data_IF_899110230383
#
_entry.id   IF_899110230383
#
_cell.length_a   1.000
_cell.length_b   1.000
_cell.length_c   1.000
_cell.angle_alpha   90.00
_cell.angle_beta   90.00
_cell.angle_gamma   90.00
#
_symmetry.space_group_name_H-M   'P 1'
#
loop_
_entity.id
_entity.type
_entity.pdbx_description
1 polymer ?
#
# COMPACT_ATOMS: atom_id res chain seq x y z
N UNK A 1 2.36 11.93 7.96
CA UNK A 1 1.11 12.95 7.47
C UNK A 1 0.79 12.56 6.38
N UNK A 2 -0.30 12.10 6.59
CA UNK A 2 -0.83 11.49 5.30
C UNK A 2 -1.31 12.89 4.36
N UNK A 3 -1.74 14.18 4.87
CA UNK A 3 -1.99 15.15 3.77
C UNK A 3 -0.74 15.29 2.80
N UNK A 4 1.03 15.26 3.40
CA UNK A 4 2.18 15.07 2.70
C UNK A 4 2.12 14.08 1.23
N UNK A 5 1.57 12.70 1.99
CA UNK A 5 1.23 11.62 1.07
C UNK A 5 0.56 11.69 0.23
N UNK A 6 -0.67 12.19 0.34
CA UNK A 6 -1.50 12.03 -0.45
C UNK A 6 -1.30 13.42 -1.58
N UNK A 7 -0.77 14.21 -1.35
CA UNK A 7 0.03 15.31 -1.83
C UNK A 7 0.79 15.17 -3.18
N UNK A 8 1.78 13.86 -2.41
CA UNK A 8 2.93 13.38 -3.19
C UNK A 8 2.53 12.47 -4.60
N UNK A 9 1.42 11.95 -3.83
CA UNK A 9 0.67 11.14 -4.95
C UNK A 9 0.03 12.12 -6.10
N UNK A 10 -1.23 12.94 -5.73
CA UNK A 10 -1.41 13.89 -6.36
C UNK A 10 -0.89 14.70 -7.82
N UNK A 11 0.34 15.01 -7.30
CA UNK A 11 1.48 15.58 -8.46
C UNK A 11 2.12 14.62 -9.14
N UNK A 12 2.39 12.96 -8.44
CA UNK A 12 2.89 12.42 -9.60
C UNK A 12 1.68 11.71 -10.70
N UNK A 13 0.60 12.30 -10.23
CA UNK A 13 -0.84 11.15 -11.14
C UNK A 13 -0.80 12.41 -11.90
N UNK A 14 -0.31 14.08 -11.88
CA UNK A 14 -0.73 15.12 -12.59
C UNK A 14 0.40 14.97 -13.46
N UNK A 15 1.82 14.67 -13.40
CA UNK A 15 2.99 14.46 -13.86
C UNK A 15 2.09 13.26 -14.99
N UNK A 16 1.97 12.36 -14.89
CA UNK A 16 1.99 11.32 -15.48
C UNK A 16 0.54 11.51 -16.22
N UNK A 17 -0.19 12.40 -16.14
CA UNK A 17 -1.86 12.67 -17.15
C UNK A 17 -0.83 13.65 -18.51
N UNK A 18 -0.14 14.62 -17.79
CA UNK A 18 0.95 15.71 -18.81
C UNK A 18 2.04 14.40 -19.52
N UNK A 19 2.76 13.81 -19.03
CA UNK A 19 3.45 12.62 -19.95
C UNK A 19 2.80 11.85 -20.88
N UNK A 20 1.43 11.64 -20.29
CA UNK A 20 0.57 10.37 -20.81
C UNK A 20 0.48 11.07 -22.53
N UNK A 21 0.13 12.23 -22.40
CA UNK A 21 -0.51 13.14 -23.71
C UNK A 21 0.39 13.29 -25.00
N UNK A 22 1.77 12.80 -24.62
CA UNK A 22 3.16 13.06 -25.31
C UNK A 22 3.67 12.16 -25.98
N UNK A 23 3.96 10.38 -24.91
CA UNK A 23 4.34 9.65 -25.50
C UNK A 23 3.42 8.20 -25.31
N UNK A 24 2.47 7.91 -26.18
CA UNK A 24 1.83 6.40 -25.74
C UNK A 24 2.33 5.18 -25.31
N UNK A 25 3.35 4.61 -25.60
CA UNK A 25 4.15 3.51 -25.47
C UNK A 25 4.28 3.60 -23.70
N UNK A 26 4.55 4.28 -23.15
CA UNK A 26 5.24 4.58 -21.69
C UNK A 26 3.94 4.89 -20.94
N UNK A 27 3.25 4.84 -21.56
CA UNK A 27 1.62 5.69 -20.51
C UNK A 27 0.80 3.83 -20.46
N UNK A 28 1.36 3.07 -21.10
CA UNK A 28 0.61 1.86 -21.02
C UNK A 28 1.04 1.30 -19.40
N UNK A 29 2.50 1.45 -19.06
CA UNK A 29 2.83 0.86 -17.81
C UNK A 29 2.64 1.73 -17.06
N UNK A 30 1.95 2.83 -16.89
CA UNK A 30 2.30 4.05 -15.74
C UNK A 30 0.66 3.60 -15.73
N UNK A 31 0.18 3.87 -16.72
CA UNK A 31 -1.07 3.77 -16.72
C UNK A 31 -1.53 2.69 -15.93
N UNK A 32 -1.15 1.46 -16.25
CA UNK A 32 -1.89 -0.31 -15.22
C UNK A 32 -0.85 0.22 -13.81
N UNK A 33 0.07 0.69 -13.76
CA UNK A 33 0.57 0.78 -12.02
C UNK A 33 -0.45 1.66 -11.72
N UNK A 34 -0.63 2.64 -11.94
CA UNK A 34 -1.86 3.43 -11.57
C UNK A 34 -3.23 2.65 -11.42
N UNK A 35 -3.56 1.50 -11.72
CA UNK A 35 -5.04 1.44 -11.70
C UNK A 35 -4.66 0.08 -10.57
N UNK A 36 -3.49 -0.28 -10.69
CA UNK A 36 -3.49 -1.48 -9.41
C UNK A 36 -3.03 -0.75 -8.02
N UNK A 37 -2.90 0.59 -8.09
CA UNK A 37 -2.43 1.46 -7.13
C UNK A 37 -4.06 1.76 -6.92
N UNK A 38 -5.20 2.09 -7.82
CA UNK A 38 -6.51 2.52 -7.46
C UNK A 38 -7.11 1.33 -6.67
N UNK A 39 -6.62 0.11 -7.44
CA UNK A 39 -7.34 -0.78 -6.72
C UNK A 39 -6.95 -1.54 -5.36
N UNK A 40 -5.30 -1.31 -5.02
CA UNK A 40 -4.90 -1.90 -3.98
C UNK A 40 -5.83 -0.74 -2.69
N UNK A 41 -5.41 0.56 -3.02
CA UNK A 41 -6.24 1.48 -2.00
C UNK A 41 -7.48 1.54 -1.72
N UNK A 42 -8.38 1.18 -2.71
CA UNK A 42 -10.15 0.73 -3.01
C UNK A 42 -9.87 -0.73 -2.25
N UNK A 43 -9.88 -1.55 -2.07
CA UNK A 43 -9.38 -3.21 -1.97
C UNK A 43 -8.61 -3.87 -0.22
N UNK A 44 -7.61 -2.78 0.01
CA UNK A 44 -6.56 -3.52 1.02
C UNK A 44 -7.35 -3.92 2.27
N UNK A 45 -7.81 -3.81 2.43
CA UNK A 45 -9.07 -4.51 4.04
C UNK A 45 -9.81 -5.98 3.32
N UNK A 46 -10.00 -6.33 2.14
CA UNK A 46 -9.93 -7.30 1.27
C UNK A 46 -8.85 -8.45 0.94
N UNK A 47 -9.47 -9.67 1.41
CA UNK A 47 -8.01 -10.76 1.09
C UNK A 47 -7.74 -10.63 -0.27
N UNK A 48 -7.62 -9.80 -0.85
CA UNK A 48 -7.41 -9.63 -2.47
C UNK A 48 -5.79 -10.43 -2.53
N UNK A 49 -5.68 -10.76 -3.51
CA UNK A 49 -3.91 -11.30 -4.05
C UNK A 49 -3.62 -10.74 -5.66
N UNK A 50 -2.20 -11.07 -5.64
CA UNK A 50 -1.92 -10.18 -6.61
C UNK A 50 -2.81 -10.45 -7.80
N UNK A 51 -2.89 -11.92 -8.53
CA UNK A 51 -3.85 -12.32 -9.42
C UNK A 51 -5.24 -11.02 -9.54
N UNK A 52 -5.96 -10.99 -8.20
CA UNK A 52 -6.75 -10.42 -8.46
C UNK A 52 -7.08 -9.01 -9.12
N UNK A 53 -5.75 -8.28 -8.55
CA UNK A 53 -5.25 -6.94 -9.35
C UNK A 53 -5.00 -7.29 -10.03
N UNK A 54 -4.17 -7.98 -11.20
CA UNK A 54 -4.26 -8.31 -12.73
C UNK A 54 -5.18 -8.61 -13.41
N UNK A 55 -5.80 -8.98 -12.43
CA UNK A 55 -7.45 -9.68 -12.94
C UNK A 55 -8.16 -8.15 -13.15
N UNK A 56 -8.08 -7.50 -12.43
CA UNK A 56 -8.79 -6.27 -12.60
C UNK A 56 -8.16 -5.11 -13.76
N UNK A 57 -7.06 -5.20 -14.05
CA UNK A 57 -6.72 -4.25 -14.71
C UNK A 57 -6.50 -4.91 -16.35
N UNK A 58 -6.69 -6.29 -16.38
CA UNK A 58 -6.78 -6.99 -17.93
C UNK A 58 -5.53 -7.35 -17.97
N UNK A 59 -4.67 -7.55 -17.15
CA UNK A 59 -2.93 -8.18 -17.21
C UNK A 59 -2.62 -9.63 -16.88
N UNK A 60 -1.33 -10.11 -17.09
CA UNK A 60 -0.90 -11.59 -16.44
C UNK A 60 -0.26 -10.98 -15.24
N UNK A 61 -0.17 -11.86 -14.46
CA UNK A 61 0.83 -11.46 -13.16
C UNK A 61 2.06 -11.08 -13.81
N UNK A 62 2.56 -11.57 -14.46
CA UNK A 62 4.21 -11.34 -15.01
C UNK A 62 4.34 -9.60 -15.02
N UNK A 63 3.14 -9.38 -16.33
CA UNK A 63 3.40 -8.19 -16.81
C UNK A 63 2.93 -7.17 -15.77
N UNK A 64 2.14 -7.55 -14.68
CA UNK A 64 1.67 -6.59 -13.56
C UNK A 64 3.38 -6.33 -12.85
N UNK A 65 3.86 -7.51 -12.71
CA UNK A 65 5.36 -7.39 -11.72
C UNK A 65 6.10 -6.67 -12.24
N UNK A 66 6.44 -6.87 -13.74
CA UNK A 66 7.29 -6.25 -14.56
C UNK A 66 7.32 -4.75 -14.66
N UNK A 67 5.44 -3.69 -14.30
CA UNK A 67 5.48 -2.85 -14.67
C UNK A 67 5.35 -2.26 -13.56
N UNK A 68 5.51 -2.51 -11.79
CA UNK A 68 5.58 -2.73 -10.59
C UNK A 68 7.09 -2.15 -10.30
N UNK A 69 7.90 -3.38 -10.89
CA UNK A 69 9.11 -3.12 -10.61
C UNK A 69 9.78 -2.17 -11.31
N UNK A 70 9.12 -1.57 -12.36
CA UNK A 70 9.99 -0.86 -13.82
C UNK A 70 9.75 0.92 -13.35
N UNK A 71 8.08 1.17 -12.29
CA UNK A 71 8.08 2.32 -12.39
C UNK A 71 8.39 2.47 -10.51
N UNK A 72 7.95 1.32 -9.83
CA UNK A 72 7.87 1.87 -8.28
C UNK A 72 9.02 0.95 -7.49
N UNK A 73 9.92 0.22 -8.51
CA UNK A 73 10.92 -0.51 -7.39
C UNK A 73 10.36 -1.35 -6.96
N UNK A 74 9.48 -1.66 -6.41
CA UNK A 74 8.92 -2.65 -5.64
C UNK A 74 7.39 -4.23 -6.32
N UNK A 75 7.48 -5.12 -6.33
CA UNK A 75 6.49 -6.05 -6.81
C UNK A 75 5.25 -5.30 -5.92
N UNK A 76 4.10 -6.25 -6.95
CA UNK A 76 2.59 -5.85 -6.47
C UNK A 76 2.44 -6.15 -5.17
N UNK A 77 2.85 -7.22 -4.58
CA UNK A 77 2.79 -8.06 -3.10
C UNK A 77 3.84 -7.03 -1.85
N UNK A 78 4.55 -6.16 -2.36
CA UNK A 78 5.68 -5.83 -1.73
C UNK A 78 4.72 -4.36 -1.42
N UNK A 79 4.17 -3.86 -2.51
CA UNK A 79 3.04 -2.42 -2.58
C UNK A 79 2.11 -3.06 -1.72
N UNK A 80 1.42 -3.60 -1.82
CA UNK A 80 0.09 -3.93 -1.05
C UNK A 80 0.44 -4.33 0.39
N UNK A 81 1.76 -4.78 0.53
CA UNK A 81 2.10 -5.08 2.24
C UNK A 81 2.45 -4.14 3.08
N UNK A 82 3.33 -3.52 2.32
CA UNK A 82 3.13 -1.82 3.02
C UNK A 82 2.26 -0.77 3.02
N UNK A 83 1.40 -0.90 2.21
CA UNK A 83 -0.25 -0.15 2.05
C UNK A 83 -0.29 -0.50 3.67
N UNK A 84 -0.85 -1.64 3.78
CA UNK A 84 -1.29 -1.73 4.96
C UNK A 84 -0.95 -1.61 5.96
N UNK A 85 0.93 -1.79 5.77
CA UNK A 85 1.32 -1.60 7.26
C UNK A 85 0.87 -0.08 7.74
N UNK A 86 1.32 0.71 6.39
CA UNK A 86 0.89 2.40 6.29
C UNK A 86 -0.21 2.29 7.38
N UNK A 87 -1.47 1.75 6.66
CA UNK A 87 -2.78 2.15 7.41
C UNK A 87 -2.45 1.09 9.24
N UNK A 88 -2.16 0.54 9.50
CA UNK A 88 -1.47 0.40 11.11
C UNK A 88 -1.16 1.09 11.47
N UNK A 89 -0.46 1.79 11.26
CA UNK A 89 0.90 3.05 11.47
C UNK A 89 -0.32 3.52 12.07
N UNK A 90 -1.49 4.28 11.02
CA UNK A 90 -1.87 5.30 11.37
C UNK A 90 -3.07 5.12 12.72
N UNK A 91 -3.69 3.35 12.63
CA UNK A 91 -4.60 3.39 13.62
C UNK A 91 -3.93 3.27 14.85
N UNK A 92 -2.85 2.47 14.52
CA UNK A 92 -1.98 2.43 16.08
C UNK A 92 -1.92 3.90 16.51
N UNK A 93 -1.42 4.91 16.13
CA UNK A 93 -1.40 5.98 16.13
C UNK A 93 -2.90 6.65 17.01
N UNK A 94 -3.59 6.81 16.30
CA UNK A 94 -5.32 7.45 16.18
C UNK A 94 -6.42 6.75 16.69
N UNK A 95 -6.37 5.56 17.38
CA UNK A 95 -7.19 4.83 17.81
C UNK A 95 -7.14 3.79 18.93
N UNK A 96 -7.82 3.31 19.33
CA UNK A 96 -7.72 2.62 20.80
C UNK A 96 -8.12 0.86 20.42
N UNK A 97 -7.79 0.36 19.01
CA UNK A 97 -8.43 -0.64 18.75
C UNK A 97 -7.09 -1.78 19.21
N UNK A 98 -8.10 -2.88 19.13
CA UNK A 98 -6.21 -3.64 19.75
C UNK A 98 -5.90 -3.98 18.45
N UNK A 99 -4.86 -5.05 18.28
CA UNK A 99 -3.93 -5.25 17.32
C UNK A 99 -4.25 -6.51 16.63
N UNK A 100 -5.21 -7.13 17.20
CA UNK A 100 -5.88 -8.16 16.74
C UNK A 100 -6.86 -7.09 15.73
N UNK A 101 -7.94 -6.51 16.41
CA UNK A 101 -8.92 -5.99 15.32
C UNK A 101 -8.02 -4.43 14.74
N UNK A 102 -7.02 -4.25 14.24
CA UNK A 102 -6.21 -3.52 13.52
C UNK A 102 -5.64 -4.43 12.33
N UNK A 103 -5.12 -5.70 12.48
CA UNK A 103 -4.59 -6.55 11.36
C UNK A 103 -5.72 -7.04 11.08
N UNK A 104 -7.31 -7.42 11.37
CA UNK A 104 -8.52 -7.71 10.22
C UNK A 104 -8.75 -6.52 9.65
N UNK A 105 -8.86 -5.10 10.68
CA UNK A 105 -9.20 -4.13 9.54
C UNK A 105 -8.29 -3.53 8.28
N UNK A 106 -7.32 -4.27 8.06
CA UNK A 106 -6.47 -4.13 7.17
C UNK A 106 -5.89 -4.96 6.27
N UNK A 107 -7.05 -6.13 6.58
CA UNK A 107 -6.67 -7.19 5.58
C UNK A 107 -5.64 -8.25 5.88
N UNK A 108 -5.14 -8.06 7.05
CA UNK A 108 -4.38 -9.50 7.13
C UNK A 108 -5.44 -10.12 8.22
N UNK A 109 -5.36 -11.97 7.76
CA UNK A 109 -6.27 -13.18 8.48
C UNK A 109 -5.79 -13.08 9.78
N UNK A 110 -4.73 -13.25 9.92
CA UNK A 110 -3.79 -13.76 11.75
C UNK A 110 -2.76 -12.38 11.80
N UNK A 111 -3.10 -12.05 12.91
CA UNK A 111 -2.45 -11.08 13.62
C UNK A 111 -0.91 -11.75 13.81
N UNK A 112 -0.98 -12.83 14.11
CA UNK A 112 0.85 -13.35 14.40
C UNK A 112 1.43 -13.24 13.40
N UNK A 113 0.91 -13.40 11.99
CA UNK A 113 1.55 -12.61 11.11
C UNK A 113 1.87 -11.43 10.73
N UNK A 114 0.47 -10.74 10.66
CA UNK A 114 0.76 -8.95 10.68
C UNK A 114 1.99 -8.64 11.96
N UNK A 115 1.52 -8.74 13.40
CA UNK A 115 2.92 -8.46 14.28
C UNK A 115 4.32 -8.86 13.65
N UNK A 116 4.51 -9.93 12.97
CA UNK A 116 5.89 -10.04 12.46
C UNK A 116 6.07 -9.69 11.50
N UNK A 117 5.35 -9.22 10.51
CA UNK A 117 5.50 -8.27 9.35
C UNK A 117 6.05 -7.37 9.95
N UNK A 118 4.95 -6.51 10.02
CA UNK A 118 5.00 -5.30 11.10
C UNK A 118 6.40 -4.72 11.98
N UNK A 119 6.60 -5.78 12.57
CA UNK A 119 8.28 -5.86 13.12
C UNK A 119 9.37 -5.80 11.92
N UNK A 120 9.33 -6.54 11.30
CA UNK A 120 10.13 -6.86 9.94
C UNK A 120 10.20 -5.25 9.50
N UNK A 121 9.55 -4.49 8.65
CA UNK A 121 9.30 -3.64 8.07
C UNK A 121 9.76 -2.43 8.80
N UNK A 122 8.93 -2.26 10.01
CA UNK A 122 9.10 -0.99 11.17
C UNK A 122 10.32 -1.02 12.20
N UNK A 123 10.91 -2.47 12.60
CA UNK A 123 12.02 -2.55 13.23
C UNK A 123 11.06 -2.47 15.33
N UNK A 124 9.90 -2.34 15.34
CA UNK A 124 9.07 -2.36 16.49
C UNK A 124 8.18 -3.32 16.11
N UNK A 125 7.34 -4.22 17.35
CA UNK A 125 6.13 -4.50 17.22
C UNK A 125 5.07 -3.73 17.60
N UNK A 126 3.52 -4.03 16.83
CA UNK A 126 2.72 -2.94 16.99
C UNK A 126 2.82 -2.53 18.62
N UNK A 127 2.80 -3.12 19.27
CA UNK A 127 2.40 -2.74 20.78
C UNK A 127 3.46 -1.50 20.99
N UNK A 128 4.90 -1.57 20.72
CA UNK A 128 6.26 -1.58 21.31
C UNK A 128 5.80 0.19 20.69
N UNK A 129 5.09 0.16 18.62
CA UNK A 129 4.67 1.16 18.16
C UNK A 129 4.39 2.26 18.95
N UNK A 130 2.75 1.63 19.24
CA UNK A 130 1.86 2.19 19.65
C UNK A 130 2.17 3.05 20.84
N UNK A 131 2.82 2.68 21.88
CA UNK A 131 3.59 3.21 23.14
C UNK A 131 4.34 4.25 22.87
N UNK A 132 5.36 4.30 21.96
CA UNK A 132 6.49 5.06 21.86
C UNK A 132 6.00 6.16 20.81
N UNK A 133 4.73 6.63 19.69
CA UNK A 133 4.56 6.93 19.17
C UNK A 133 2.96 7.83 19.78
N UNK A 134 2.42 7.15 20.50
CA UNK A 134 1.18 7.76 21.11
C UNK A 134 1.85 8.42 22.46
N UNK A 135 2.37 8.17 23.10
CA UNK A 135 3.46 9.00 24.01
C UNK A 135 3.70 10.27 23.89
N UNK A 136 4.45 10.49 22.41
CA UNK A 136 4.67 11.19 22.03
C UNK A 136 3.43 12.30 21.58
N UNK A 137 2.98 12.18 21.42
CA UNK A 137 1.35 13.18 21.11
C UNK A 137 0.89 13.82 22.67
N UNK A 138 1.34 12.58 23.63
CA UNK A 138 0.63 13.35 24.74
C UNK A 138 1.07 14.71 25.58
#
# INVERSE_FOLDING_TARGET
RLVGSEMCIETALALFVSAATSKPPQNSANSYVQKGIEYISANYSYPITVEDIASYIGLSRSHLFRSFQSILGVSPKEYLTDFRIKQACYLLKHSSLSITAIAGSIGFDNSLYFSKTFHKIKGLSPKEYRSKYKKAQE
#
